data_IF_856315952255
#
_entry.id   IF_856315952255
#
_cell.length_a   1.000
_cell.length_b   1.000
_cell.length_c   1.000
_cell.angle_alpha   90.00
_cell.angle_beta   90.00
_cell.angle_gamma   90.00
#
_symmetry.space_group_name_H-M   'P 1'
#
loop_
_entity.id
_entity.type
_entity.pdbx_description
1 polymer ?
#
# COMPACT_ATOMS: atom_id res chain seq x y z
N UNK A 1 -4.41 -0.40 -24.19
CA UNK A 1 -4.19 -0.04 -23.41
C UNK A 1 -4.51 -0.07 -22.70
N UNK A 2 -4.03 0.31 -21.19
CA UNK A 2 -4.85 -0.17 -20.12
C UNK A 2 -5.88 0.25 -19.17
N UNK A 3 -6.86 0.27 -19.66
CA UNK A 3 -8.49 0.83 -19.06
C UNK A 3 -8.41 1.03 -17.71
N UNK A 4 -7.47 0.47 -16.91
CA UNK A 4 -8.31 -0.09 -15.59
C UNK A 4 -6.85 0.56 -14.89
N UNK A 5 -6.49 1.48 -14.09
CA UNK A 5 -5.72 1.89 -13.55
C UNK A 5 -5.83 2.66 -12.25
N UNK A 6 -6.90 2.24 -11.15
CA UNK A 6 -7.27 2.70 -10.16
C UNK A 6 -6.70 1.18 -9.07
N UNK A 7 -5.47 1.45 -8.83
CA UNK A 7 -5.08 0.76 -7.88
C UNK A 7 -5.18 1.24 -6.45
N UNK A 8 -5.76 0.10 -5.23
CA UNK A 8 -5.45 -0.30 -3.88
C UNK A 8 -4.10 -1.00 -3.73
N UNK A 9 -3.20 -0.26 -2.96
CA UNK A 9 -1.95 -0.61 -2.55
C UNK A 9 -2.15 -0.84 -0.80
N UNK A 10 -1.10 -1.49 -0.36
CA UNK A 10 -0.29 -1.57 1.08
C UNK A 10 0.64 -1.79 0.88
N UNK A 11 1.67 -1.35 1.31
CA UNK A 11 3.06 -1.46 1.67
C UNK A 11 3.53 -1.65 2.96
N UNK A 12 4.71 -1.65 2.85
CA UNK A 12 5.36 -2.30 4.33
C UNK A 12 6.96 -1.67 4.43
N UNK A 13 6.98 -1.08 6.07
CA UNK A 13 8.38 -0.87 6.09
C UNK A 13 9.04 -1.28 7.63
N UNK A 14 10.16 -1.14 7.27
CA UNK A 14 10.83 -1.84 8.83
C UNK A 14 11.73 -0.92 9.24
N UNK A 15 11.31 -0.53 9.99
CA UNK A 15 12.74 0.93 10.92
C UNK A 15 13.01 0.23 12.69
N UNK A 16 14.10 -0.16 12.72
CA UNK A 16 14.49 -0.45 14.13
C UNK A 16 13.70 -1.60 14.65
N UNK A 17 13.48 -2.27 13.68
CA UNK A 17 13.06 -3.50 14.34
C UNK A 17 11.23 -3.79 14.22
N UNK A 18 10.43 -2.74 14.29
CA UNK A 18 9.34 -2.29 13.73
C UNK A 18 8.67 -2.25 12.62
N UNK A 19 7.55 -3.13 12.60
CA UNK A 19 7.09 -2.88 10.95
C UNK A 19 5.47 -1.46 10.88
N UNK A 20 5.55 -1.09 9.94
CA UNK A 20 4.25 -0.17 9.86
C UNK A 20 3.62 -0.27 8.58
N UNK A 21 2.41 -0.28 8.07
CA UNK A 21 2.08 -0.53 7.06
C UNK A 21 1.65 0.86 6.12
N UNK A 22 0.81 0.91 5.10
CA UNK A 22 -0.15 2.09 4.40
C UNK A 22 -0.78 1.64 3.68
N UNK A 23 -1.88 1.65 3.61
CA UNK A 23 -2.42 1.61 2.67
C UNK A 23 -2.75 3.34 1.54
N UNK A 24 -2.95 3.09 0.68
CA UNK A 24 -2.94 3.76 -0.50
C UNK A 24 -3.90 3.58 -2.06
N UNK A 25 -3.99 4.53 -2.73
CA UNK A 25 -4.47 4.53 -3.73
C UNK A 25 -3.57 4.90 -4.70
N UNK A 26 -3.31 4.90 -6.00
CA UNK A 26 -2.82 5.28 -7.57
C UNK A 26 -2.83 4.87 -8.45
N UNK A 27 -3.23 5.29 -9.73
CA UNK A 27 -2.92 4.64 -10.56
C UNK A 27 -1.69 4.25 -11.23
N UNK A 28 -0.62 4.46 -10.99
CA UNK A 28 0.75 3.86 -11.02
C UNK A 28 1.40 3.62 -9.80
N UNK A 29 0.94 2.25 -9.37
CA UNK A 29 1.44 2.11 -8.14
C UNK A 29 3.38 2.38 -7.94
N UNK A 30 4.14 1.98 -9.28
CA UNK A 30 5.39 1.84 -9.45
C UNK A 30 5.93 3.35 -8.62
N UNK A 31 5.12 4.55 -9.31
CA UNK A 31 5.52 5.94 -9.19
C UNK A 31 5.45 6.15 -7.91
N UNK A 32 4.00 5.71 -7.59
CA UNK A 32 3.75 6.28 -6.40
C UNK A 32 4.68 5.57 -4.77
N UNK A 33 5.00 4.32 -5.61
CA UNK A 33 5.80 3.46 -3.97
C UNK A 33 7.11 4.40 -4.20
N UNK A 34 7.73 4.75 -5.31
CA UNK A 34 9.02 5.71 -5.49
C UNK A 34 8.49 6.79 -4.97
N UNK A 35 7.64 7.91 -4.68
CA UNK A 35 7.46 8.40 -4.59
C UNK A 35 7.75 8.56 -2.59
N UNK A 36 6.85 7.65 -2.38
CA UNK A 36 7.01 7.05 -0.75
C UNK A 36 8.42 7.11 -0.59
N UNK A 37 8.98 6.14 -1.39
CA UNK A 37 10.58 6.17 -0.70
C UNK A 37 11.68 7.37 -0.84
N UNK A 38 11.27 8.20 -1.74
CA UNK A 38 11.88 9.24 -1.96
C UNK A 38 11.13 10.50 -0.98
N UNK A 39 10.22 10.41 0.17
CA UNK A 39 9.99 11.20 1.33
C UNK A 39 9.10 12.28 -0.06
N UNK A 40 8.62 11.71 -0.76
CA UNK A 40 7.77 12.93 -1.59
C UNK A 40 5.89 12.73 -1.28
N UNK A 41 5.70 11.24 -0.71
CA UNK A 41 4.02 10.73 -0.87
C UNK A 41 3.48 11.33 0.73
N UNK A 42 2.71 10.66 0.80
CA UNK A 42 2.34 11.09 2.30
C UNK A 42 3.17 11.62 3.53
N UNK A 43 2.60 11.97 4.51
CA UNK A 43 3.17 12.59 5.39
C UNK A 43 3.78 10.91 6.58
N UNK A 44 3.05 10.77 6.49
CA UNK A 44 3.40 9.67 7.30
C UNK A 44 4.48 8.52 6.88
N UNK A 45 4.15 8.56 5.50
CA UNK A 45 5.22 7.65 4.95
C UNK A 45 7.08 8.26 5.23
N UNK A 46 7.22 9.14 5.57
CA UNK A 46 8.59 10.06 5.22
C UNK A 46 9.31 9.30 6.43
N UNK A 47 10.73 9.13 5.79
CA UNK A 47 11.68 8.81 6.63
C UNK A 47 12.00 7.08 6.73
N UNK A 48 11.27 6.46 5.46
CA UNK A 48 11.04 4.78 5.86
C UNK A 48 11.16 4.81 4.31
N UNK A 49 11.83 3.49 4.41
CA UNK A 49 11.56 2.63 3.20
C UNK A 49 10.61 1.83 2.65
N UNK A 50 9.72 1.78 1.84
CA UNK A 50 8.51 0.80 1.53
C UNK A 50 8.83 -0.26 0.82
N UNK A 51 8.33 -1.15 1.02
CA UNK A 51 8.21 -2.14 -0.22
C UNK A 51 6.79 -2.50 -0.36
N UNK A 52 6.03 -2.88 -1.47
CA UNK A 52 4.96 -3.42 -2.04
C UNK A 52 4.48 -4.71 -1.74
N UNK A 53 3.63 -4.97 -1.01
CA UNK A 53 3.26 -6.17 -0.33
C UNK A 53 1.59 -6.52 -0.79
N UNK A 54 1.09 -5.93 -1.49
CA UNK A 54 -0.56 -6.37 -1.91
C UNK A 54 -1.04 -5.17 -2.53
N UNK A 55 -1.64 -5.76 -3.59
CA UNK A 55 -2.16 -4.40 -4.46
C UNK A 55 -3.68 -4.98 -4.96
N UNK A 56 -4.41 -4.06 -5.48
CA UNK A 56 -6.07 -4.85 -5.84
C UNK A 56 -6.57 -4.02 -7.20
N UNK A 57 -6.39 -4.42 -8.26
CA UNK A 57 -6.63 -3.22 -9.04
C UNK A 57 -8.27 -3.10 -9.69
N UNK A 58 -8.79 -1.69 -9.48
CA UNK A 58 -10.23 -1.96 -9.86
C UNK A 58 -10.59 -1.08 -10.61
N UNK A 59 -11.48 -1.56 -11.60
CA UNK A 59 -11.52 -0.26 -12.95
C UNK A 59 -12.40 0.87 -12.71
N UNK A 60 -13.30 1.04 -11.74
CA UNK A 60 -14.04 2.18 -11.37
C UNK A 60 -12.89 3.02 -10.08
N UNK A 61 -12.91 4.60 -10.55
CA UNK A 61 -12.29 4.93 -9.20
C UNK A 61 -13.09 5.07 -8.00
N UNK A 62 -14.55 5.15 -7.78
CA UNK A 62 -15.05 5.55 -6.58
C UNK A 62 -15.31 3.99 -6.06
N UNK A 63 -15.17 3.21 -6.88
CA UNK A 63 -14.90 1.74 -6.37
C UNK A 63 -13.41 1.54 -5.77
N UNK A 64 -13.00 1.85 -6.59
CA UNK A 64 -10.99 1.82 -6.15
C UNK A 64 -11.47 2.97 -4.38
N UNK A 65 -11.91 4.13 -4.27
CA UNK A 65 -11.95 5.17 -3.14
C UNK A 65 -12.47 4.00 -2.07
N UNK A 66 -13.62 3.52 -2.75
CA UNK A 66 -14.28 2.66 -1.24
C UNK A 66 -13.54 1.77 -0.91
N UNK A 67 -12.81 0.98 -1.95
CA UNK A 67 -11.91 -0.88 -1.37
C UNK A 67 -10.99 0.10 -0.08
N UNK A 68 -10.03 1.23 -1.07
CA UNK A 68 -9.33 1.69 -0.02
C UNK A 68 -9.70 2.34 1.70
N UNK A 69 -10.84 2.71 1.59
CA UNK A 69 -11.14 3.13 3.07
C UNK A 69 -11.95 1.66 3.47
N UNK A 70 -12.26 0.61 2.93
CA UNK A 70 -12.64 -0.45 3.54
C UNK A 70 -11.39 -1.21 4.24
N UNK A 71 -10.12 -0.81 3.36
CA UNK A 71 -8.85 -1.84 3.73
C UNK A 71 -8.22 -1.02 4.99
N UNK A 72 -8.17 0.37 4.72
CA UNK A 72 -8.01 1.30 6.12
C UNK A 72 -8.52 0.66 7.18
N UNK A 73 -9.80 0.78 7.20
CA UNK A 73 -10.58 0.10 8.65
C UNK A 73 -10.73 -1.63 8.70
N UNK A 74 -10.21 -2.11 7.94
CA UNK A 74 -10.11 -3.80 8.29
C UNK A 74 -8.42 -4.09 8.48
N UNK A 75 -8.50 -3.67 10.11
CA UNK A 75 -7.06 -4.08 10.91
C UNK A 75 -6.55 -5.76 10.56
N UNK A 76 -8.01 -6.43 10.65
CA UNK A 76 -7.26 -7.95 10.48
C UNK A 76 -7.05 -8.56 8.88
N UNK A 77 -7.99 -7.88 7.86
CA UNK A 77 -7.09 -8.25 6.93
C UNK A 77 -5.97 -7.62 6.76
N UNK A 78 -5.30 -6.19 6.87
CA UNK A 78 -4.04 -6.06 7.02
C UNK A 78 -2.70 -6.61 7.56
N UNK A 79 -3.38 -6.65 8.74
CA UNK A 79 -2.46 -7.84 9.40
C UNK A 79 -2.49 -9.21 8.79
N UNK A 80 -3.26 -9.38 8.19
CA UNK A 80 -3.18 -11.38 7.82
C UNK A 80 -2.45 -11.01 6.71
N UNK A 81 -1.90 -9.96 5.72
CA UNK A 81 -1.30 -9.80 4.47
C UNK A 81 -0.42 -9.95 5.19
N UNK A 82 0.25 -8.60 6.22
CA UNK A 82 1.88 -8.27 6.49
C UNK A 82 2.25 -9.39 7.28
N UNK A 83 1.29 -10.55 8.27
CA UNK A 83 2.22 -11.38 9.04
C UNK A 83 2.73 -12.87 7.78
N UNK A 84 1.59 -12.17 6.46
CA UNK A 84 1.91 -13.56 5.41
C UNK A 84 3.40 -13.12 4.74
N UNK A 85 3.16 -11.66 4.50
CA UNK A 85 4.58 -11.10 4.23
C UNK A 85 5.93 -11.59 4.93
N UNK A 86 5.81 -10.97 6.26
CA UNK A 86 6.89 -11.14 7.03
C UNK A 86 7.21 -12.74 7.11
N UNK A 87 6.42 -13.63 7.23
CA UNK A 87 6.67 -15.28 7.09
C UNK A 87 7.61 -16.18 6.13
N UNK A 88 7.16 -15.20 4.85
CA UNK A 88 7.66 -15.64 3.54
C UNK A 88 9.23 -14.87 3.21
N UNK A 89 9.11 -13.71 3.72
CA UNK A 89 10.46 -13.01 3.23
C UNK A 89 11.12 -12.01 4.59
N UNK A 90 10.30 -11.78 5.72
CA UNK A 90 11.22 -11.36 6.78
C UNK A 90 12.02 -12.30 7.65
#
# INVERSE_FOLDING_TARGET
MSPSSHNVYLIISKKKGFYKTYVGYAKNIKNRLNQHNLNKGAKSTKGRYWKLIYKKNIKNKSRALKYEYFLKKNRKLRNDIKLKFIRNYG
#
